data_IF_872720354846
#
_entry.id   IF_872720354846
#
_cell.length_a   1.000
_cell.length_b   1.000
_cell.length_c   1.000
_cell.angle_alpha   90.00
_cell.angle_beta   90.00
_cell.angle_gamma   90.00
#
_symmetry.space_group_name_H-M   'P 1'
#
loop_
_entity.id
_entity.type
_entity.pdbx_description
1 polymer ?
#
# COMPACT_ATOMS: atom_id res chain seq x y z
N UNK A 1 -9.21 -4.37 -9.90
CA UNK A 1 -8.01 -3.55 -9.81
C UNK A 1 -6.89 -4.76 -10.25
N UNK A 2 -6.73 -5.73 -9.61
CA UNK A 2 -5.59 -6.70 -10.19
C UNK A 2 -5.34 -7.15 -11.43
N UNK A 3 -6.76 -7.40 -12.24
CA UNK A 3 -7.36 -7.73 -13.89
C UNK A 3 -6.09 -6.43 -14.31
N UNK A 4 -6.57 -5.39 -13.65
CA UNK A 4 -6.30 -4.20 -14.62
C UNK A 4 -4.57 -4.12 -14.57
N UNK A 5 -3.61 -4.19 -13.28
CA UNK A 5 -2.56 -4.26 -13.42
C UNK A 5 -1.84 -5.42 -14.34
N UNK A 6 -3.01 -6.75 -14.74
CA UNK A 6 -2.21 -7.76 -15.18
C UNK A 6 -2.74 -7.34 -16.75
N UNK A 7 -3.52 -6.86 -16.83
CA UNK A 7 -4.36 -6.12 -18.30
C UNK A 7 -2.89 -5.10 -18.84
N UNK A 8 -2.83 -4.42 -18.29
CA UNK A 8 -1.82 -3.09 -18.37
C UNK A 8 -0.20 -3.97 -18.34
N UNK A 9 0.25 -5.20 -17.84
CA UNK A 9 1.26 -5.98 -17.73
C UNK A 9 1.26 -6.76 -18.99
N UNK A 10 0.28 -7.54 -19.68
CA UNK A 10 0.04 -8.06 -20.93
C UNK A 10 0.35 -6.98 -22.05
N UNK A 11 -0.13 -5.71 -21.87
CA UNK A 11 -0.05 -4.71 -22.94
C UNK A 11 1.51 -4.13 -22.78
N UNK A 12 2.38 -4.65 -22.34
CA UNK A 12 3.65 -3.94 -22.33
C UNK A 12 4.27 -2.75 -21.82
N UNK A 13 2.76 -2.65 -20.32
CA UNK A 13 3.41 -1.05 -19.93
C UNK A 13 4.12 -1.31 -18.30
N UNK A 14 5.61 -0.84 -18.70
CA UNK A 14 6.49 -1.18 -17.32
C UNK A 14 6.10 -0.15 -16.41
N UNK A 15 5.86 -0.57 -15.32
CA UNK A 15 6.49 0.06 -14.04
C UNK A 15 7.05 -0.44 -13.04
N UNK A 16 7.62 0.36 -12.13
CA UNK A 16 8.31 -0.26 -10.84
C UNK A 16 7.32 -0.21 -9.49
N UNK A 17 6.61 0.48 -9.53
CA UNK A 17 5.74 0.99 -8.65
C UNK A 17 3.90 1.69 -9.21
N UNK A 18 3.07 0.85 -8.28
CA UNK A 18 1.80 0.97 -8.42
C UNK A 18 1.22 2.19 -7.12
N UNK A 19 0.87 3.58 -7.76
CA UNK A 19 0.29 4.22 -6.78
C UNK A 19 -1.20 4.12 -6.04
N UNK A 20 -1.75 4.00 -5.10
CA UNK A 20 -3.03 3.22 -4.65
C UNK A 20 -3.52 4.61 -3.90
N UNK A 21 -4.49 4.77 -3.83
CA UNK A 21 -5.53 5.28 -2.34
C UNK A 21 -5.71 4.24 -1.29
N UNK A 22 -6.21 4.62 0.08
CA UNK A 22 -6.38 3.98 1.03
C UNK A 22 -7.10 3.02 0.45
N UNK A 23 -8.26 2.92 -0.28
CA UNK A 23 -8.93 1.76 -0.28
C UNK A 23 -8.55 0.32 -0.83
N UNK A 24 -7.06 0.41 -1.16
CA UNK A 24 -6.74 -0.69 -1.43
C UNK A 24 -4.68 -0.87 -0.83
N UNK A 25 -5.19 -0.61 0.61
CA UNK A 25 -4.31 -0.19 1.00
C UNK A 25 -4.13 -1.59 2.13
N UNK A 26 -5.38 -2.55 2.25
CA UNK A 26 -5.12 -3.82 3.01
C UNK A 26 -3.95 -4.40 2.98
N UNK A 27 -3.40 -5.27 3.81
CA UNK A 27 -2.20 -6.00 3.65
C UNK A 27 -2.49 -7.28 2.27
N UNK A 28 -3.72 -7.49 2.29
CA UNK A 28 -4.02 -8.61 1.37
C UNK A 28 -4.16 -7.85 -0.14
N UNK A 29 -4.31 -6.55 -0.35
CA UNK A 29 -4.38 -5.92 -1.64
C UNK A 29 -2.76 -5.83 -2.13
N UNK A 30 -1.63 -5.16 -0.71
CA UNK A 30 -0.36 -4.99 -1.47
C UNK A 30 0.40 -6.61 -1.31
N UNK A 31 0.08 -7.43 -1.03
CA UNK A 31 0.54 -8.85 -0.84
C UNK A 31 0.21 -9.11 -2.02
N UNK A 32 -0.65 -8.89 -2.86
CA UNK A 32 -1.20 -9.55 -4.39
C UNK A 32 -0.87 -9.07 -5.66
N UNK A 33 -0.77 -7.29 -4.97
CA UNK A 33 0.31 -6.71 -6.22
C UNK A 33 1.93 -6.91 -5.95
N UNK A 34 2.28 -6.85 -5.24
CA UNK A 34 3.27 -7.65 -5.10
C UNK A 34 4.11 -8.94 -5.44
N UNK A 35 3.25 -10.08 -5.46
CA UNK A 35 3.06 -10.99 -6.17
C UNK A 35 2.85 -10.84 -8.03
N UNK A 36 2.37 -9.55 -8.23
CA UNK A 36 2.48 -9.66 -9.70
C UNK A 36 4.06 -8.86 -10.05
N UNK A 37 5.02 -8.57 -9.30
CA UNK A 37 6.18 -8.15 -9.35
C UNK A 37 6.12 -6.59 -9.14
N UNK A 38 4.99 -5.84 -8.98
CA UNK A 38 4.79 -4.33 -8.44
C UNK A 38 5.56 -4.29 -7.03
N UNK A 39 6.12 -3.17 -6.64
CA UNK A 39 6.16 -2.37 -5.77
C UNK A 39 4.58 -1.24 -5.34
N UNK A 40 4.17 -1.05 -3.82
CA UNK A 40 3.06 -0.44 -3.90
C UNK A 40 3.52 0.84 -3.29
N UNK A 41 2.69 1.96 -3.65
CA UNK A 41 3.01 3.40 -2.62
C UNK A 41 1.61 3.36 -2.62
N UNK A 42 1.38 3.38 -1.21
CA UNK A 42 -0.20 3.52 -0.88
C UNK A 42 -0.43 4.85 0.19
N UNK A 43 -1.28 5.39 -0.06
CA UNK A 43 -1.68 6.31 0.95
C UNK A 43 -2.21 4.78 2.50
N UNK A 44 -2.18 4.98 3.00
CA UNK A 44 -2.59 4.07 4.91
C UNK A 44 -3.88 4.55 5.01
N UNK A 45 -5.05 3.94 5.36
CA UNK A 45 -6.30 4.54 5.99
C UNK A 45 -5.90 5.23 7.57
N UNK A 46 -6.58 6.29 7.55
CA UNK A 46 -6.30 6.64 8.88
C UNK A 46 -7.76 6.26 10.23
N UNK A 47 -7.35 5.24 10.86
CA UNK A 47 -8.03 4.97 11.69
C UNK A 47 -7.12 4.26 13.28
N UNK A 48 -8.08 4.43 14.14
CA UNK A 48 -7.27 4.09 15.52
C UNK A 48 -6.83 3.00 15.65
N UNK A 49 -7.89 1.77 15.35
CA UNK A 49 -7.48 0.34 15.11
C UNK A 49 -6.74 -0.16 14.58
N UNK A 50 -5.21 0.53 14.04
CA UNK A 50 -4.58 -0.04 13.03
C UNK A 50 -3.41 0.95 12.88
N UNK A 51 -2.07 -0.29 13.83
CA UNK A 51 -1.04 0.56 14.46
C UNK A 51 -0.04 -0.06 13.23
N UNK A 52 1.23 0.89 13.04
CA UNK A 52 2.43 1.11 12.30
C UNK A 52 3.55 0.85 13.21
N UNK A 53 4.99 -0.29 13.01
CA UNK A 53 5.67 -0.18 13.78
C UNK A 53 6.89 1.15 13.39
N UNK A 54 7.01 2.43 13.98
CA UNK A 54 6.90 3.66 13.87
C UNK A 54 8.82 3.67 15.08
N UNK A 55 10.17 3.58 14.60
CA UNK A 55 11.00 3.83 15.77
C UNK A 55 11.33 2.92 16.92
N UNK A 56 10.93 1.43 16.44
CA UNK A 56 10.42 0.39 17.54
C UNK A 56 9.36 0.63 18.25
N UNK A 57 8.78 1.32 17.73
CA UNK A 57 7.18 1.34 19.13
C UNK A 57 5.94 1.22 17.90
N UNK A 58 4.76 0.71 18.40
CA UNK A 58 3.23 0.51 17.62
C UNK A 58 2.75 1.76 17.99
N UNK A 59 2.33 2.05 17.07
CA UNK A 59 1.55 3.27 16.80
C UNK A 59 0.42 3.74 15.95
N UNK A 60 -0.09 4.14 15.92
CA UNK A 60 -1.57 4.85 15.07
C UNK A 60 -0.62 5.78 14.14
N UNK A 61 -1.59 6.20 12.93
CA UNK A 61 -1.21 6.54 11.95
C UNK A 61 -1.30 8.30 12.96
N UNK A 62 -1.82 9.08 12.94
CA UNK A 62 -2.53 10.25 14.04
C UNK A 62 -1.47 10.32 14.81
N UNK A 63 -0.80 8.91 16.05
CA UNK A 63 0.06 9.78 16.88
C UNK A 63 1.60 9.69 15.84
N UNK A 64 2.05 8.87 14.65
CA UNK A 64 3.03 9.23 13.73
C UNK A 64 3.23 10.70 13.59
N UNK A 65 2.50 10.93 12.68
CA UNK A 65 2.18 12.33 12.30
C UNK A 65 2.42 13.52 13.28
N UNK A 66 1.87 13.69 14.77
CA UNK A 66 1.86 14.15 15.82
C UNK A 66 3.26 14.85 16.42
N UNK A 67 3.94 13.24 15.71
CA UNK A 67 5.82 13.77 16.35
C UNK A 67 6.42 13.96 15.24
N UNK A 68 5.92 14.57 14.28
CA UNK A 68 6.69 14.95 13.30
C UNK A 68 6.37 16.63 12.70
#
# INVERSE_FOLDING_TARGET
MLELLKQAKTDGIVANYVLFDSWFSSPSSLHAVKGLGYDVISMVKKTPKMFFRYKSEDMTLISIYNKN
#
